data_IF_668555641272
#
_entry.id   IF_668555641272
#
_cell.length_a   1.000
_cell.length_b   1.000
_cell.length_c   1.000
_cell.angle_alpha   90.00
_cell.angle_beta   90.00
_cell.angle_gamma   90.00
#
_symmetry.space_group_name_H-M   'P 1'
#
loop_
_entity.id
_entity.type
_entity.pdbx_description
1 polymer ?
#
# COMPACT_ATOMS: atom_id res chain seq x y z
N UNK A 1 -11.42 9.11 -24.11
CA UNK A 1 -11.67 8.47 -23.00
C UNK A 1 -10.77 7.83 -21.66
N UNK A 2 -9.51 8.17 -21.30
CA UNK A 2 -8.47 7.94 -20.25
C UNK A 2 -9.55 6.61 -19.41
N UNK A 3 -8.47 5.36 -19.79
CA UNK A 3 -8.58 4.22 -19.29
C UNK A 3 -8.90 4.72 -17.60
N UNK A 4 -9.77 4.45 -16.80
CA UNK A 4 -9.61 4.37 -15.56
C UNK A 4 -8.59 3.50 -15.12
N UNK A 5 -7.55 3.78 -14.41
CA UNK A 5 -6.36 2.88 -14.07
C UNK A 5 -6.87 2.04 -12.69
N UNK A 6 -7.92 2.41 -12.20
CA UNK A 6 -8.67 1.86 -10.69
C UNK A 6 -9.43 0.60 -11.23
N UNK A 7 -9.60 0.48 -12.80
CA UNK A 7 -10.72 -0.62 -12.77
C UNK A 7 -9.92 -1.57 -13.75
N UNK A 8 -8.68 -1.00 -13.99
CA UNK A 8 -8.13 -2.29 -14.27
C UNK A 8 -6.88 -2.87 -13.37
N UNK A 9 -7.17 -2.45 -12.46
CA UNK A 9 -5.89 -2.80 -10.91
C UNK A 9 -7.63 -3.97 -10.22
N UNK A 10 -8.97 -3.44 -10.54
CA UNK A 10 -9.77 -4.14 -10.06
C UNK A 10 -10.12 -5.60 -10.62
N UNK A 11 -9.35 -5.51 -11.58
CA UNK A 11 -9.22 -6.71 -12.30
C UNK A 11 -8.11 -8.00 -12.54
N UNK A 12 -7.04 -7.17 -12.09
CA UNK A 12 -5.69 -7.66 -12.13
C UNK A 12 -6.16 -9.67 -11.24
N UNK A 13 -5.17 -10.37 -11.55
CA UNK A 13 -4.82 -11.95 -10.69
C UNK A 13 -4.47 -11.17 -9.63
N UNK A 14 -4.66 -11.59 -8.36
CA UNK A 14 -3.54 -11.53 -6.92
C UNK A 14 -2.10 -11.55 -7.16
N UNK A 15 -1.70 -12.65 -7.85
CA UNK A 15 -0.77 -13.42 -8.39
C UNK A 15 -0.17 -11.64 -9.37
N UNK A 16 -0.65 -11.43 -10.03
CA UNK A 16 0.02 -9.97 -10.83
C UNK A 16 -0.03 -9.08 -9.90
N UNK A 17 -0.71 -8.68 -8.80
CA UNK A 17 -0.82 -7.74 -8.10
C UNK A 17 0.16 -7.75 -6.96
N UNK A 18 0.35 -9.26 -6.88
CA UNK A 18 1.37 -9.13 -5.33
C UNK A 18 3.38 -9.09 -6.51
N UNK A 19 3.18 -9.68 -7.29
CA UNK A 19 4.48 -9.53 -8.24
C UNK A 19 4.53 -8.16 -8.92
N UNK A 20 3.93 -7.15 -9.10
CA UNK A 20 4.39 -5.65 -9.05
C UNK A 20 4.62 -5.11 -8.00
N UNK A 21 3.62 -4.92 -7.17
CA UNK A 21 4.21 -4.29 -5.65
C UNK A 21 5.88 -5.05 -5.73
N UNK A 22 6.35 -6.38 -5.21
CA UNK A 22 7.64 -6.79 -5.22
C UNK A 22 8.31 -6.04 -6.74
N UNK A 23 8.15 -5.98 -7.04
CA UNK A 23 8.73 -5.10 -8.57
C UNK A 23 8.95 -3.96 -7.86
N UNK A 24 8.32 -3.06 -7.61
CA UNK A 24 7.99 -1.73 -7.25
C UNK A 24 8.88 -1.68 -5.67
N UNK A 25 8.83 -2.26 -4.69
CA UNK A 25 9.69 -2.41 -4.44
C UNK A 25 11.64 -3.06 -4.29
N UNK A 26 11.75 -3.52 -5.71
CA UNK A 26 12.82 -4.50 -5.81
C UNK A 26 13.85 -3.86 -5.49
N UNK A 27 14.54 -2.41 -5.53
CA UNK A 27 15.57 -1.85 -5.64
C UNK A 27 15.50 -1.68 -4.03
N UNK A 28 14.72 -0.96 -3.51
CA UNK A 28 14.55 -0.79 -1.90
C UNK A 28 14.73 -1.93 -1.21
N UNK A 29 14.64 -3.25 -1.21
CA UNK A 29 14.51 -4.14 -0.73
C UNK A 29 16.07 -4.89 -0.87
N UNK A 30 16.65 -4.87 -2.41
CA UNK A 30 18.13 -4.72 -2.28
C UNK A 30 18.86 -4.14 -1.30
N UNK A 31 18.85 -2.68 -1.46
CA UNK A 31 19.25 -1.84 -0.52
C UNK A 31 19.01 -2.68 1.20
N UNK A 32 17.97 -2.67 1.23
CA UNK A 32 17.80 -3.71 2.65
C UNK A 32 18.82 -4.76 2.94
N UNK A 33 19.39 -5.23 1.63
CA UNK A 33 19.86 -6.94 1.61
C UNK A 33 18.70 -8.23 1.38
N UNK A 34 17.78 -7.71 0.87
CA UNK A 34 17.13 -8.39 0.60
C UNK A 34 16.73 -8.21 -0.96
N UNK A 35 17.53 -9.68 -1.41
CA UNK A 35 17.56 -9.99 -2.93
C UNK A 35 16.62 -10.76 -3.62
N UNK A 36 15.70 -10.31 -4.40
CA UNK A 36 14.44 -11.31 -5.24
C UNK A 36 14.79 -11.34 -6.26
N UNK A 37 14.68 -12.73 -7.00
CA UNK A 37 15.06 -13.20 -8.48
C UNK A 37 13.28 -12.74 -9.30
N UNK A 38 13.51 -12.81 -10.31
CA UNK A 38 12.10 -12.67 -11.20
C UNK A 38 11.05 -13.96 -10.83
N UNK A 39 11.46 -15.32 -10.69
CA UNK A 39 11.24 -16.21 -11.00
C UNK A 39 11.00 -16.56 -9.26
N UNK A 40 11.40 -15.95 -8.10
CA UNK A 40 10.55 -15.99 -7.03
C UNK A 40 9.49 -15.30 -6.54
N UNK A 41 9.90 -14.19 -7.28
CA UNK A 41 8.60 -12.67 -7.08
C UNK A 41 7.31 -13.86 -7.25
N UNK A 42 7.72 -14.45 -8.91
CA UNK A 42 6.08 -15.03 -9.29
C UNK A 42 5.88 -16.00 -8.54
N UNK A 43 6.75 -16.73 -8.16
CA UNK A 43 6.19 -17.85 -7.46
C UNK A 43 5.88 -17.59 -6.30
N UNK A 44 6.01 -16.53 -5.29
CA UNK A 44 5.31 -15.34 -4.04
C UNK A 44 4.02 -15.20 -4.75
N UNK A 45 3.67 -14.98 -5.56
CA UNK A 45 2.68 -14.28 -6.30
C UNK A 45 1.56 -15.53 -6.57
N UNK A 46 2.05 -16.51 -6.89
CA UNK A 46 1.40 -17.93 -7.44
C UNK A 46 1.02 -18.11 -5.93
N UNK A 47 1.98 -18.33 -4.96
CA UNK A 47 1.44 -18.97 -3.66
C UNK A 47 0.63 -18.06 -2.91
N UNK A 48 0.62 -16.29 -3.00
CA UNK A 48 0.06 -15.30 -2.38
C UNK A 48 -1.98 -16.17 -2.75
N UNK A 49 -1.84 -15.87 -4.60
CA UNK A 49 -3.11 -16.43 -4.84
C UNK A 49 -4.12 -17.24 -4.27
N UNK A 50 -3.14 -18.69 -4.60
CA UNK A 50 -3.22 -19.66 -4.66
C UNK A 50 -3.47 -20.32 -2.56
N UNK A 51 -3.43 -19.18 -1.74
CA UNK A 51 -3.60 -19.13 -0.26
C UNK A 51 -2.47 -20.47 0.26
N UNK A 52 -1.27 -20.51 -0.45
CA UNK A 52 -0.53 -21.69 -0.42
C UNK A 52 0.94 -21.25 0.64
N UNK A 53 1.96 -22.11 1.30
CA UNK A 53 2.71 -21.57 2.22
C UNK A 53 3.80 -20.80 1.76
N UNK A 54 4.07 -19.75 2.20
CA UNK A 54 4.45 -18.80 1.69
C UNK A 54 6.52 -18.89 1.95
N UNK A 55 7.40 -19.05 0.89
CA UNK A 55 8.91 -19.02 1.75
C UNK A 55 9.56 -18.73 2.76
N UNK A 56 10.13 -18.96 3.11
CA UNK A 56 11.08 -18.48 4.35
C UNK A 56 11.34 -16.89 4.30
N UNK A 57 11.86 -16.39 2.75
CA UNK A 57 12.26 -15.36 3.04
C UNK A 57 11.67 -13.92 3.01
N UNK A 58 9.97 -14.58 2.92
CA UNK A 58 9.06 -13.65 3.24
C UNK A 58 9.06 -13.00 4.49
N UNK A 59 9.74 -13.41 5.68
CA UNK A 59 10.23 -12.70 6.77
C UNK A 59 10.55 -11.79 6.79
N UNK A 60 11.84 -11.60 6.18
CA UNK A 60 12.69 -10.86 5.38
C UNK A 60 12.26 -9.09 4.95
N UNK A 61 12.05 -10.01 3.93
CA UNK A 61 10.65 -9.03 2.62
C UNK A 61 9.89 -8.36 3.77
N UNK A 62 9.01 -9.03 4.76
CA UNK A 62 8.07 -8.04 5.66
C UNK A 62 8.64 -7.03 6.20
N UNK A 63 9.93 -7.70 7.21
CA UNK A 63 11.02 -6.70 7.91
C UNK A 63 11.35 -5.19 7.35
N UNK A 64 12.17 -6.10 5.77
CA UNK A 64 12.08 -4.86 4.71
C UNK A 64 11.32 -3.44 4.73
N UNK A 65 10.47 -4.44 3.84
CA UNK A 65 8.88 -2.82 4.04
C UNK A 65 9.07 -2.58 5.01
N UNK A 66 8.34 -3.26 6.04
CA UNK A 66 8.07 -2.17 7.65
C UNK A 66 9.45 -1.66 7.94
N UNK A 67 10.24 -1.86 7.69
CA UNK A 67 11.29 -0.28 7.92
C UNK A 67 10.91 0.43 7.05
N UNK A 68 11.16 0.55 5.57
CA UNK A 68 10.56 1.53 4.62
C UNK A 68 9.18 2.32 4.75
N UNK A 69 8.28 1.63 5.56
CA UNK A 69 6.82 2.15 5.84
C UNK A 69 7.27 3.28 7.19
N UNK A 70 8.28 2.51 8.06
CA UNK A 70 8.72 3.26 8.64
C UNK A 70 9.10 4.70 8.93
N UNK A 71 9.80 4.54 7.61
CA UNK A 71 11.20 5.59 6.86
C UNK A 71 9.98 6.74 6.51
N UNK A 72 8.98 5.94 5.50
CA UNK A 72 8.14 6.87 4.95
C UNK A 72 6.56 7.77 6.14
N UNK A 73 6.95 7.14 6.81
CA UNK A 73 5.90 7.87 8.17
C UNK A 73 7.19 9.02 8.82
N UNK A 74 8.58 8.97 9.05
CA UNK A 74 9.15 9.53 9.40
C UNK A 74 9.42 10.63 8.80
N UNK A 75 9.48 10.57 7.56
CA UNK A 75 8.81 11.53 6.14
C UNK A 75 8.10 12.87 6.51
N UNK A 76 7.02 12.19 7.00
CA UNK A 76 5.42 12.82 7.26
C UNK A 76 5.28 13.86 8.21
N UNK A 77 6.27 12.72 9.05
CA UNK A 77 6.32 13.42 10.74
C UNK A 77 7.25 15.07 10.62
N UNK A 78 8.01 15.10 9.50
CA UNK A 78 8.68 16.12 9.66
C UNK A 78 7.85 17.29 9.81
N UNK A 79 6.85 17.36 9.23
CA UNK A 79 5.32 18.18 8.95
C UNK A 79 4.68 18.25 10.21
N UNK A 80 4.77 17.24 11.55
CA UNK A 80 3.56 16.98 12.09
C UNK A 80 2.48 16.43 11.58
N UNK A 81 2.75 15.50 10.62
CA UNK A 81 1.49 15.36 10.24
C UNK A 81 1.60 13.31 10.17
N UNK A 82 0.53 12.67 11.33
CA UNK A 82 0.22 11.58 10.71
C UNK A 82 -0.25 11.25 9.62
N UNK A 83 0.15 9.50 9.10
CA UNK A 83 -0.36 8.86 7.81
C UNK A 83 -2.27 9.63 7.48
N UNK A 84 -2.74 9.46 8.18
CA UNK A 84 -4.16 9.76 8.08
C UNK A 84 -4.18 11.29 7.64
N UNK A 85 -3.62 12.30 8.09
CA UNK A 85 -3.81 13.63 8.56
C UNK A 85 -2.93 14.21 7.39
N UNK A 86 -1.89 13.50 6.65
CA UNK A 86 -1.16 13.82 5.59
C UNK A 86 -2.50 13.74 4.01
N UNK A 87 -2.57 12.21 4.20
CA UNK A 87 -3.90 12.20 3.23
C UNK A 87 -5.15 13.34 3.12
N UNK A 88 -5.32 14.19 3.89
CA UNK A 88 -6.11 15.08 4.40
C UNK A 88 -5.47 16.22 4.19
N UNK A 89 -4.33 16.54 3.97
CA UNK A 89 -3.77 18.13 4.55
C UNK A 89 -3.63 18.34 2.56
N UNK A 90 -3.64 19.47 1.90
CA UNK A 90 -3.42 20.34 0.88
C UNK A 90 -2.11 20.57 0.91
N UNK A 91 -1.55 20.61 -0.56
CA UNK A 91 -0.24 21.25 -0.49
C UNK A 91 -0.05 22.77 0.05
N UNK A 92 -1.12 23.28 -0.09
CA UNK A 92 -1.29 24.66 0.01
C UNK A 92 -1.19 25.30 1.43
N UNK A 93 -1.43 24.40 2.60
CA UNK A 93 -1.44 24.21 3.84
C UNK A 93 -0.27 23.73 4.55
N UNK A 94 1.07 23.54 3.44
CA UNK A 94 2.75 23.05 3.78
C UNK A 94 3.47 24.29 4.17
N UNK A 95 4.33 24.49 4.45
CA UNK A 95 5.34 25.60 4.77
C UNK A 95 5.94 25.54 3.58
N UNK A 96 5.89 26.39 2.64
CA UNK A 96 6.59 26.26 1.26
C UNK A 96 6.87 27.67 0.92
N UNK A 97 8.20 28.42 0.29
CA UNK A 97 8.69 29.72 0.15
C UNK A 97 8.89 30.26 -1.21
N UNK A 98 9.56 29.41 -2.09
CA UNK A 98 9.22 29.19 -3.61
C UNK A 98 8.48 28.06 -4.12
N UNK A 99 8.30 28.19 -5.10
CA UNK A 99 7.72 26.99 -6.39
C UNK A 99 8.87 25.89 -6.57
N UNK A 100 9.86 26.18 -6.28
CA UNK A 100 10.64 24.99 -6.14
C UNK A 100 10.66 23.93 -4.26
N UNK A 101 10.41 24.58 -3.51
CA UNK A 101 10.27 24.48 -2.47
C UNK A 101 9.41 23.34 -2.17
N UNK A 102 8.07 23.83 -2.84
CA UNK A 102 6.34 23.34 -3.09
C UNK A 102 6.88 22.03 -4.11
N UNK A 103 7.16 22.25 -5.15
CA UNK A 103 7.56 20.92 -6.36
C UNK A 103 8.29 19.71 -4.94
N UNK A 104 9.07 19.89 -4.72
CA UNK A 104 10.19 19.08 -3.76
C UNK A 104 9.49 18.49 -2.34
N UNK A 105 8.83 19.43 -1.82
CA UNK A 105 7.83 19.10 -0.60
C UNK A 105 6.51 18.14 -1.42
N UNK A 106 6.03 18.60 -2.20
CA UNK A 106 5.06 17.97 -3.29
C UNK A 106 5.29 16.36 -3.34
N UNK A 107 6.73 16.40 -3.63
CA UNK A 107 7.16 14.97 -4.44
C UNK A 107 7.58 14.24 -2.72
N UNK A 108 8.34 14.71 -2.03
CA UNK A 108 8.46 13.90 -0.97
C UNK A 108 7.12 13.51 0.14
N UNK A 109 5.97 14.35 0.20
CA UNK A 109 4.35 14.17 0.72
C UNK A 109 3.95 12.36 -0.36
N UNK A 110 3.76 12.62 -1.61
CA UNK A 110 3.77 11.97 -2.09
C UNK A 110 3.93 10.57 -2.47
N UNK A 111 5.42 10.58 -2.76
CA UNK A 111 6.31 9.49 -2.14
C UNK A 111 6.22 8.66 -0.86
N UNK A 112 5.86 9.20 0.14
CA UNK A 112 6.07 9.07 1.25
C UNK A 112 4.59 7.76 1.37
N UNK A 113 3.41 8.68 1.26
CA UNK A 113 2.15 8.28 0.87
C UNK A 113 1.97 6.75 0.44
N UNK A 114 2.24 7.07 -0.95
CA UNK A 114 2.70 6.08 -1.85
C UNK A 114 2.85 5.24 -1.52
N UNK A 115 4.40 5.27 -1.22
CA UNK A 115 5.19 3.74 -0.57
C UNK A 115 4.47 3.57 1.15
N UNK A 116 3.54 4.15 1.77
CA UNK A 116 2.87 3.63 2.85
C UNK A 116 1.70 2.93 2.21
N UNK A 117 1.00 2.96 1.55
CA UNK A 117 -0.32 2.52 1.41
C UNK A 117 0.05 1.13 0.37
N UNK A 118 1.01 1.32 -0.47
CA UNK A 118 1.58 -0.06 -1.41
C UNK A 118 2.57 -0.93 -0.09
N UNK A 119 3.08 -0.68 0.42
CA UNK A 119 4.37 -0.91 1.56
C UNK A 119 2.97 -2.23 2.35
N UNK A 120 2.15 -1.28 2.98
CA UNK A 120 1.40 -1.80 4.01
C UNK A 120 0.39 -2.81 2.84
N UNK A 121 0.11 -2.79 1.48
CA UNK A 121 -0.75 -3.56 0.89
C UNK A 121 0.44 -4.91 0.67
N UNK A 122 1.26 -4.82 -0.02
CA UNK A 122 2.39 -6.04 0.25
C UNK A 122 2.28 -6.50 1.64
N UNK A 123 2.56 -6.35 2.36
CA UNK A 123 2.98 -6.66 3.95
C UNK A 123 1.70 -8.01 3.85
N UNK A 124 0.27 -6.85 3.73
CA UNK A 124 -0.72 -7.95 3.94
C UNK A 124 -1.01 -8.72 2.87
N UNK A 125 -0.95 -8.69 1.84
CA UNK A 125 -0.77 -9.86 1.04
C UNK A 125 0.12 -10.95 1.27
N UNK A 126 1.28 -10.90 1.94
CA UNK A 126 2.32 -11.38 2.55
C UNK A 126 2.29 -12.31 3.75
N UNK A 127 0.73 -11.95 4.24
CA UNK A 127 0.15 -12.14 5.79
C UNK A 127 0.65 -11.63 6.84
N UNK A 128 1.38 -10.38 6.54
CA UNK A 128 1.03 -9.38 8.07
C UNK A 128 0.57 -8.35 7.97
N UNK A 129 -0.31 -8.23 9.15
CA UNK A 129 -1.11 -7.10 9.71
C UNK A 129 -0.41 -5.94 9.97
N UNK A 130 0.77 -6.08 10.36
CA UNK A 130 1.34 -4.70 11.69
C UNK A 130 1.15 -2.96 11.01
N UNK A 131 0.97 -3.28 9.81
CA UNK A 131 0.52 -2.03 9.01
C UNK A 131 -0.56 -1.87 8.21
N UNK A 132 -1.96 -2.39 8.82
CA UNK A 132 -3.18 -2.73 7.82
C UNK A 132 -3.77 -1.69 8.18
N UNK A 133 -3.97 -0.48 9.31
CA UNK A 133 -4.34 0.33 9.51
C UNK A 133 -4.52 1.44 8.26
N UNK A 134 -2.91 1.60 8.00
CA UNK A 134 -2.40 2.05 6.66
C UNK A 134 -3.44 2.83 5.08
N UNK A 135 -3.31 0.97 5.30
CA UNK A 135 -4.52 0.13 4.19
C UNK A 135 -5.70 0.86 4.37
N UNK A 136 -6.18 0.70 5.53
CA UNK A 136 -7.77 1.29 5.84
C UNK A 136 -8.15 2.47 5.58
N UNK A 137 -7.29 3.42 6.13
CA UNK A 137 -6.93 4.99 6.36
C UNK A 137 -6.97 5.75 4.79
N UNK A 138 -6.20 4.88 3.58
CA UNK A 138 -6.12 5.50 2.09
C UNK A 138 -7.25 5.11 1.37
N UNK A 139 -8.14 3.61 2.06
CA UNK A 139 -9.02 3.52 1.57
C UNK A 139 -10.62 4.74 2.00
N UNK A 140 -10.32 4.93 2.88
CA UNK A 140 -11.53 5.77 3.93
C UNK A 140 -11.25 6.82 3.10
N UNK A 141 -10.24 7.71 3.14
CA UNK A 141 -10.00 8.58 2.74
C UNK A 141 -10.70 9.31 1.13
N UNK A 142 -10.20 7.83 0.33
CA UNK A 142 -10.60 7.78 -1.35
C UNK A 142 -12.34 8.07 -1.02
N UNK A 143 -12.76 7.44 -0.29
CA UNK A 143 -14.39 7.34 -0.14
C UNK A 143 -15.13 8.19 0.21
N UNK A 144 -14.45 9.06 1.17
CA UNK A 144 -14.99 10.40 1.58
C UNK A 144 -14.87 11.36 0.63
N UNK A 145 -13.43 11.28 -0.18
CA UNK A 145 -13.22 12.83 -0.67
C UNK A 145 -13.42 12.96 -1.72
N UNK A 146 -13.92 11.62 -2.58
CA UNK A 146 -13.82 11.18 -3.91
C UNK A 146 -15.36 9.96 -4.50
N UNK A 147 -15.89 9.83 -3.18
CA UNK A 147 -16.68 8.68 -3.51
C UNK A 147 -16.38 7.32 -4.18
N UNK A 148 -15.34 7.48 -4.54
CA UNK A 148 -14.29 5.84 -5.59
C UNK A 148 -13.24 6.07 -4.83
N UNK A 149 -12.28 4.38 -5.35
CA UNK A 149 -11.29 4.29 -4.91
C UNK A 149 -10.34 4.60 -6.09
N UNK A 150 -8.62 5.38 -5.77
CA UNK A 150 -7.79 5.71 -6.76
C UNK A 150 -7.33 4.02 -6.71
N UNK A 151 -6.12 4.09 -7.64
CA UNK A 151 -5.24 2.93 -7.78
C UNK A 151 -4.85 2.23 -6.28
N UNK A 152 -4.16 2.97 -5.56
CA UNK A 152 -3.30 2.62 -4.90
C UNK A 152 -4.15 1.83 -3.29
N UNK A 153 -5.05 2.68 -3.07
CA UNK A 153 -6.77 2.67 -2.52
C UNK A 153 -7.34 1.11 -2.93
N UNK A 154 -8.14 1.18 -3.99
CA UNK A 154 -8.05 0.00 -4.87
C UNK A 154 -6.87 -1.59 -4.64
N UNK A 155 -5.63 -1.10 -4.64
CA UNK A 155 -4.82 -2.19 -4.23
C UNK A 155 -4.78 -2.56 -3.09
N UNK A 156 -5.20 -1.48 -1.77
CA UNK A 156 -5.29 -2.03 0.04
C UNK A 156 -6.73 -2.74 -0.18
N UNK A 157 -7.85 -2.09 -0.56
CA UNK A 157 -8.93 -2.67 -0.99
C UNK A 157 -8.54 -4.22 -1.24
N UNK A 158 -7.99 -4.80 -2.57
CA UNK A 158 -8.29 -5.96 -2.71
C UNK A 158 -6.70 -6.85 -2.03
N UNK A 159 -5.68 -6.16 -1.30
CA UNK A 159 -4.90 -7.18 -0.55
C UNK A 159 -5.85 -7.31 0.76
N UNK A 160 -6.69 -6.92 1.49
CA UNK A 160 -7.21 -7.08 2.23
C UNK A 160 -8.62 -7.66 2.16
N UNK A 161 -9.62 -7.57 1.06
CA UNK A 161 -10.33 -8.65 0.93
C UNK A 161 -9.62 -9.91 0.98
N UNK A 162 -8.58 -10.16 -0.08
CA UNK A 162 -7.87 -11.53 -0.28
C UNK A 162 -7.78 -12.64 1.08
N UNK A 163 -6.58 -11.30 1.71
CA UNK A 163 -6.04 -12.11 2.70
C UNK A 163 -7.31 -12.47 4.32
N UNK A 164 -8.06 -11.71 4.10
CA UNK A 164 -9.15 -11.76 5.17
C UNK A 164 -10.41 -12.43 5.03
N UNK A 165 -10.74 -13.09 3.48
CA UNK A 165 -11.59 -13.83 2.85
C UNK A 165 -12.44 -13.30 2.94
N UNK A 166 -12.82 -12.04 2.65
CA UNK A 166 -13.65 -10.95 2.42
C UNK A 166 -14.52 -11.06 0.94
N UNK A 167 -15.63 -11.78 0.39
CA UNK A 167 -16.49 -11.20 -0.99
C UNK A 167 -15.53 -10.13 -1.36
N UNK A 168 -15.32 -9.74 -2.41
CA UNK A 168 -15.15 -8.18 -3.38
C UNK A 168 -16.35 -7.55 -3.70
N UNK A 169 -17.70 -8.62 -3.45
CA UNK A 169 -19.40 -7.97 -3.64
C UNK A 169 -19.87 -8.08 -3.22
N UNK A 170 -18.92 -8.14 -1.33
CA UNK A 170 -19.60 -8.09 0.05
C UNK A 170 -20.13 -6.14 -0.15
N UNK A 171 -21.73 -6.22 0.18
CA UNK A 171 -21.26 -4.75 -0.27
C UNK A 171 -21.19 -3.92 1.31
N UNK A 172 -21.22 -4.65 2.38
CA UNK A 172 -20.41 -4.40 4.02
C UNK A 172 -18.93 -4.80 4.25
N UNK A 173 -18.51 -4.59 2.92
CA UNK A 173 -17.37 -5.26 3.01
C UNK A 173 -15.65 -4.60 3.48
N UNK A 174 -16.02 -3.26 4.30
CA UNK A 174 -15.26 -2.16 5.08
C UNK A 174 -16.36 -2.85 6.07
N UNK A 175 -16.97 -2.65 6.89
CA UNK A 175 -17.26 -3.22 7.93
C UNK A 175 -16.79 -4.08 8.15
N UNK A 176 -16.50 -5.43 7.48
CA UNK A 176 -16.32 -6.35 7.93
C UNK A 176 -14.67 -6.47 8.29
N UNK A 177 -14.47 -5.80 7.34
CA UNK A 177 -12.78 -5.85 7.42
C UNK A 177 -11.99 -4.86 8.88
N UNK A 178 -12.85 -3.78 9.04
CA UNK A 178 -12.39 -2.99 10.37
C UNK A 178 -13.15 -4.05 11.74
N UNK A 179 -13.59 -4.76 11.53
CA UNK A 179 -14.17 -5.60 12.56
C UNK A 179 -13.65 -6.72 12.70
N UNK A 180 -12.92 -7.31 11.74
CA UNK A 180 -11.94 -8.29 11.71
C UNK A 180 -10.19 -7.85 11.81
N UNK A 181 -9.99 -6.56 11.83
CA UNK A 181 -8.65 -6.11 12.07
C UNK A 181 -8.64 -5.15 13.50
N UNK A 182 -9.90 -5.32 13.78
CA UNK A 182 -10.08 -4.34 15.77
C UNK A 182 -10.07 -2.93 15.68
N UNK A 183 -10.27 -2.44 14.68
CA UNK A 183 -10.39 -0.99 14.17
C UNK A 183 -11.67 -0.19 13.93
#
# INVERSE_FOLDING_TARGET
>A
MIPNRAENVSQWGIDQLTVILLRQFKRLLVEQGVALTDAQMRQIGENVAANHELPAIIINVNEAIYQLVVQSLAVLEQWNLSFDQSLRTEMTDLPWETTADFLTLANEKVNAEIRITAGASLMILLGDLRHAQYAVQAIEYDLEAHNTLDVDAMIAKRALLHHLKISPDAADWLSQVRATLAL
#
